data_IF_833920536970
#
_entry.id   IF_833920536970
#
_cell.length_a   1.000
_cell.length_b   1.000
_cell.length_c   1.000
_cell.angle_alpha   90.00
_cell.angle_beta   90.00
_cell.angle_gamma   90.00
#
_symmetry.space_group_name_H-M   'P 1'
#
loop_
_entity.id
_entity.type
_entity.pdbx_description
1 polymer ?
#
# COMPACT_ATOMS: atom_id res chain seq x y z
N UNK A 1 -0.82 -3.05 17.04
CA UNK A 1 0.40 -3.61 16.99
C UNK A 1 0.70 -5.33 16.93
N UNK A 2 -0.34 -5.96 17.46
CA UNK A 2 -0.23 -7.32 17.33
C UNK A 2 -0.87 -8.23 16.47
N UNK A 3 -1.99 -7.51 15.66
CA UNK A 3 -2.71 -7.91 14.74
C UNK A 3 -1.73 -7.79 13.29
N UNK A 4 -1.23 -7.29 12.69
CA UNK A 4 -1.02 -6.76 11.67
C UNK A 4 0.49 -8.42 11.49
N UNK A 5 1.37 -8.34 12.40
CA UNK A 5 2.07 -9.70 12.60
C UNK A 5 1.37 -11.08 12.29
N UNK A 6 0.19 -11.12 12.59
CA UNK A 6 -0.31 -12.38 12.22
C UNK A 6 -1.03 -12.86 11.07
N UNK A 7 -1.33 -11.55 10.50
CA UNK A 7 -1.38 -11.80 8.99
C UNK A 7 -0.56 -11.77 8.27
N UNK A 8 0.96 -11.29 7.93
CA UNK A 8 2.08 -11.44 7.85
C UNK A 8 2.81 -12.88 8.09
N UNK A 9 2.64 -13.37 9.32
CA UNK A 9 3.46 -14.61 9.26
C UNK A 9 2.01 -15.61 8.89
N UNK A 10 0.48 -15.39 8.76
CA UNK A 10 -0.35 -16.11 7.79
C UNK A 10 -0.04 -16.45 6.29
N UNK A 11 0.43 -15.15 5.97
CA UNK A 11 0.78 -15.70 4.23
C UNK A 11 2.33 -15.88 4.51
N UNK A 12 3.13 -15.75 5.03
CA UNK A 12 4.46 -16.42 5.07
C UNK A 12 4.75 -17.74 5.40
N UNK A 13 3.48 -18.95 6.20
CA UNK A 13 3.29 -19.52 6.18
C UNK A 13 2.48 -20.68 5.69
N UNK A 14 1.08 -19.89 4.53
CA UNK A 14 0.83 -20.37 3.15
C UNK A 14 1.66 -20.28 2.70
N UNK A 15 2.64 -19.87 2.46
CA UNK A 15 4.06 -19.36 1.19
C UNK A 15 4.81 -20.53 1.21
N UNK A 16 5.04 -21.06 2.28
CA UNK A 16 6.40 -21.95 2.96
C UNK A 16 6.03 -23.65 2.84
N UNK A 17 4.43 -23.90 2.66
CA UNK A 17 3.92 -25.21 3.94
C UNK A 17 2.79 -25.83 2.58
N UNK A 18 4.28 -26.54 1.58
CA UNK A 18 3.68 -27.82 1.00
C UNK A 18 4.33 -28.40 0.00
N UNK A 19 5.35 -29.09 1.01
CA UNK A 19 5.71 -30.00 0.04
C UNK A 19 5.28 -31.45 0.23
N UNK A 20 4.94 -31.49 -1.26
CA UNK A 20 3.69 -33.14 -1.24
C UNK A 20 2.73 -32.88 -2.73
N UNK A 21 3.48 -32.73 -3.72
CA UNK A 21 2.91 -33.31 -5.37
C UNK A 21 1.67 -32.82 -5.61
N UNK A 22 1.48 -31.70 -6.18
CA UNK A 22 0.97 -31.68 -7.84
C UNK A 22 0.93 -30.02 -7.83
N UNK A 23 1.91 -29.60 -8.08
CA UNK A 23 2.10 -28.26 -8.55
C UNK A 23 1.51 -27.93 -9.72
N UNK A 24 1.15 -26.22 -9.60
CA UNK A 24 1.19 -25.43 -11.08
C UNK A 24 0.14 -24.10 -10.99
N UNK A 25 -1.02 -24.50 -10.26
CA UNK A 25 -1.91 -24.10 -10.95
C UNK A 25 -3.47 -23.61 -9.27
N UNK A 26 -3.44 -24.95 -8.79
CA UNK A 26 -4.28 -24.79 -7.73
C UNK A 26 -4.06 -24.35 -6.43
N UNK A 27 -2.30 -23.65 -6.49
CA UNK A 27 -1.92 -23.20 -5.39
C UNK A 27 -1.82 -21.79 -5.67
N UNK A 28 -1.66 -21.38 -6.79
CA UNK A 28 -1.57 -19.74 -7.26
C UNK A 28 -3.12 -19.34 -7.10
N UNK A 29 -4.07 -20.12 -7.32
CA UNK A 29 -5.34 -19.53 -7.47
C UNK A 29 -5.59 -19.39 -5.69
N UNK A 30 -5.13 -20.49 -5.23
CA UNK A 30 -5.49 -20.18 -3.54
C UNK A 30 -4.23 -19.67 -2.54
N UNK A 31 -3.37 -18.91 -2.74
CA UNK A 31 -2.82 -17.50 -3.04
C UNK A 31 -3.24 -16.42 -2.82
N UNK A 32 -3.29 -16.10 -3.97
CA UNK A 32 -4.40 -15.38 -4.89
C UNK A 32 -6.27 -14.76 -4.22
N UNK A 33 -6.77 -16.59 -3.91
CA UNK A 33 -7.73 -16.08 -2.98
C UNK A 33 -7.75 -15.65 -1.76
N UNK A 34 -6.84 -16.13 -1.11
CA UNK A 34 -6.06 -15.85 0.35
C UNK A 34 -5.84 -14.55 0.63
N UNK A 35 -5.21 -13.78 -0.44
CA UNK A 35 -5.01 -12.39 -1.02
C UNK A 35 -6.10 -11.45 -1.06
N UNK A 36 -7.03 -11.81 -1.70
CA UNK A 36 -8.15 -10.78 -2.09
C UNK A 36 -8.98 -11.31 -0.28
N UNK A 37 -9.19 -12.16 0.51
CA UNK A 37 -10.00 -12.46 1.16
C UNK A 37 -9.38 -11.86 2.09
N UNK A 38 -8.00 -11.64 2.35
CA UNK A 38 -7.40 -10.78 3.57
C UNK A 38 -7.27 -8.95 3.05
N UNK A 39 -7.61 -8.65 1.60
CA UNK A 39 -8.00 -7.15 1.22
C UNK A 39 -9.45 -6.99 1.71
N UNK A 40 -10.17 -7.81 1.53
CA UNK A 40 -12.00 -7.74 2.44
C UNK A 40 -12.16 -7.83 3.51
N UNK A 41 -11.25 -8.66 3.84
CA UNK A 41 -11.02 -8.87 6.03
C UNK A 41 -11.16 -7.40 6.45
N UNK A 42 -9.94 -6.75 5.74
CA UNK A 42 -8.94 -5.42 6.30
C UNK A 42 -9.59 -4.33 5.73
N UNK A 43 -10.97 -4.56 4.74
CA UNK A 43 -11.04 -2.79 4.26
C UNK A 43 -11.97 -1.99 5.04
N UNK A 44 -12.51 -2.11 6.07
CA UNK A 44 -12.99 -1.00 7.01
C UNK A 44 -11.61 -0.39 7.43
N UNK A 45 -11.05 -1.41 8.40
CA UNK A 45 -9.18 -1.01 9.04
C UNK A 45 -8.69 0.60 8.06
N UNK A 46 -8.51 -0.38 6.93
CA UNK A 46 -7.58 0.22 6.10
C UNK A 46 -8.66 1.48 5.25
N UNK A 47 -9.88 1.68 5.32
CA UNK A 47 -10.84 2.69 4.99
C UNK A 47 -10.49 3.57 6.28
N UNK A 48 -10.87 3.30 7.40
CA UNK A 48 -10.20 4.11 8.29
C UNK A 48 -9.00 5.38 8.39
N UNK A 49 -8.16 4.11 8.36
CA UNK A 49 -6.92 4.59 8.45
C UNK A 49 -6.57 5.49 6.80
N UNK A 50 -7.18 5.46 6.06
CA UNK A 50 -7.21 6.46 4.66
C UNK A 50 -7.59 7.75 4.87
N UNK A 51 -9.17 7.45 5.43
CA UNK A 51 -9.72 8.52 5.61
C UNK A 51 -9.57 9.57 6.97
N UNK A 52 -9.01 9.00 8.06
CA UNK A 52 -8.11 9.70 8.90
C UNK A 52 -6.75 10.68 8.40
N UNK A 53 -6.35 9.88 7.45
CA UNK A 53 -5.55 11.23 6.85
C UNK A 53 -5.23 12.55 6.34
N UNK A 54 -4.84 13.96 6.65
CA UNK A 54 -5.33 14.74 6.26
C UNK A 54 -5.20 14.70 4.40
N UNK A 55 -6.02 15.45 4.13
CA UNK A 55 -6.26 15.26 2.51
C UNK A 55 -4.67 15.40 1.88
N UNK A 56 -3.62 16.05 1.96
CA UNK A 56 -2.35 16.08 1.39
C UNK A 56 -1.85 14.88 1.69
N UNK A 57 -1.80 14.21 2.75
CA UNK A 57 -1.01 12.97 3.20
C UNK A 57 -2.07 11.80 2.26
N UNK A 58 -3.03 12.01 2.51
CA UNK A 58 -3.74 10.78 1.52
C UNK A 58 -3.59 11.39 0.13
N UNK A 59 -3.21 11.86 -0.34
CA UNK A 59 -3.15 12.26 -1.64
C UNK A 59 -1.73 12.00 -2.08
N UNK A 60 -0.79 11.90 -1.27
CA UNK A 60 0.58 11.55 -1.86
C UNK A 60 0.80 10.32 -1.64
N UNK A 61 0.19 9.59 -0.10
CA UNK A 61 -0.10 8.11 -0.54
C UNK A 61 -0.60 7.12 -1.25
N UNK A 62 -1.83 7.79 -1.56
CA UNK A 62 -2.14 6.97 -2.63
C UNK A 62 -1.68 6.88 -4.15
N UNK A 63 -0.73 8.32 -4.36
CA UNK A 63 -0.13 8.48 -5.49
C UNK A 63 1.21 7.49 -5.60
N UNK A 64 1.63 7.40 -4.23
CA UNK A 64 2.79 6.54 -3.97
C UNK A 64 2.62 4.87 -4.27
N UNK A 65 1.58 4.42 -3.48
CA UNK A 65 0.89 3.44 -4.03
C UNK A 65 0.72 2.78 -5.37
N UNK A 66 0.22 3.71 -6.10
CA UNK A 66 0.01 3.63 -7.28
C UNK A 66 1.27 3.87 -8.30
N UNK A 67 1.61 4.87 -8.19
CA UNK A 67 2.96 4.94 -8.71
C UNK A 67 3.81 5.27 -8.14
N UNK A 68 5.30 4.38 -7.99
CA UNK A 68 6.39 4.61 -7.27
C UNK A 68 7.18 5.61 -8.12
N UNK A 69 7.78 6.41 -7.36
CA UNK A 69 8.64 7.42 -7.75
C UNK A 69 9.60 7.91 -7.76
N UNK A 70 10.85 8.33 -8.34
CA UNK A 70 12.03 9.36 -7.92
C UNK A 70 12.12 10.70 -8.34
N UNK A 71 10.97 11.12 -8.67
CA UNK A 71 10.50 12.08 -9.24
C UNK A 71 8.96 13.00 -8.35
N UNK A 72 9.26 12.30 -7.24
CA UNK A 72 8.00 12.89 -6.34
C UNK A 72 7.70 14.74 -6.87
N UNK A 73 9.04 15.37 -6.73
CA UNK A 73 8.45 16.80 -6.80
C UNK A 73 8.42 17.23 -8.47
N UNK A 74 8.53 16.34 -9.45
CA UNK A 74 7.95 16.58 -10.56
C UNK A 74 6.85 17.36 -10.67
N UNK A 75 6.74 18.29 -11.72
CA UNK A 75 4.77 18.82 -11.86
C UNK A 75 4.19 17.82 -13.07
N UNK A 76 4.38 16.86 -13.32
CA UNK A 76 3.76 15.87 -14.24
C UNK A 76 3.65 14.68 -13.23
N UNK A 77 4.12 14.71 -12.13
CA UNK A 77 3.74 13.64 -11.27
C UNK A 77 2.87 14.00 -10.23
N UNK A 78 2.60 15.50 -9.73
CA UNK A 78 1.90 16.33 -9.27
C UNK A 78 0.63 16.60 -9.85
N UNK A 79 0.44 16.62 -11.39
CA UNK A 79 -0.36 16.91 -12.26
C UNK A 79 -1.53 15.80 -12.38
N UNK A 80 -0.69 14.51 -12.86
CA UNK A 80 -1.18 12.86 -12.78
C UNK A 80 -2.04 12.45 -11.38
N UNK A 81 -1.58 13.03 -10.49
CA UNK A 81 -2.04 12.88 -9.11
C UNK A 81 -2.65 13.71 -8.42
N UNK A 82 -3.49 14.65 -8.80
CA UNK A 82 -4.37 15.93 -8.46
C UNK A 82 -3.18 16.76 -6.95
N UNK A 83 -1.90 16.63 -6.83
CA UNK A 83 -1.09 17.18 -6.12
C UNK A 83 -1.07 17.98 -6.01
N UNK A 84 -1.94 19.25 -5.15
CA UNK A 84 -1.50 20.79 -5.35
C UNK A 84 -0.02 21.20 -4.44
N UNK A 85 0.90 21.86 -5.17
CA UNK A 85 2.28 22.26 -5.03
C UNK A 85 3.02 21.68 -4.18
N UNK A 86 4.25 22.23 -4.20
CA UNK A 86 5.64 21.09 -3.85
C UNK A 86 5.76 21.21 -2.57
N UNK A 87 5.85 22.41 -1.86
CA UNK A 87 5.50 22.62 -0.46
C UNK A 87 4.21 21.66 0.46
N UNK A 88 3.47 21.53 0.18
CA UNK A 88 2.60 20.50 0.68
C UNK A 88 2.72 19.18 0.73
N UNK A 89 3.50 19.00 -0.48
CA UNK A 89 4.58 17.46 -0.93
C UNK A 89 5.91 16.83 0.00
N UNK A 90 6.40 18.02 0.41
CA UNK A 90 7.73 17.86 0.97
C UNK A 90 6.96 18.02 2.58
N UNK A 91 5.67 18.48 2.87
CA UNK A 91 5.71 18.12 4.17
C UNK A 91 4.69 16.76 4.81
N UNK A 92 4.05 16.87 3.21
CA UNK A 92 3.13 15.62 3.64
C UNK A 92 4.09 14.25 3.63
N UNK A 93 5.60 14.07 2.89
CA UNK A 93 6.37 12.96 2.80
C UNK A 93 7.11 12.68 4.42
N UNK A 94 7.69 14.09 4.59
CA UNK A 94 8.16 14.11 6.22
C UNK A 94 7.22 13.47 7.03
N UNK A 95 5.91 14.10 7.50
CA UNK A 95 4.90 13.51 8.28
C UNK A 95 4.70 11.92 8.09
N UNK A 96 4.17 11.65 6.57
CA UNK A 96 4.19 10.05 6.54
C UNK A 96 5.39 9.02 6.41
N UNK A 97 6.48 9.82 6.77
CA UNK A 97 7.93 9.17 7.13
C UNK A 97 8.25 9.32 8.28
N UNK A 98 7.67 10.51 9.25
CA UNK A 98 7.75 10.57 10.60
C UNK A 98 7.06 9.29 11.42
N UNK A 99 5.57 8.93 10.65
CA UNK A 99 4.61 8.54 11.57
C UNK A 99 5.11 6.48 11.23
N UNK A 100 5.92 6.29 10.11
CA UNK A 100 6.45 5.22 10.03
C UNK A 100 5.46 4.56 8.50
N UNK A 101 4.44 5.64 7.94
CA UNK A 101 3.63 4.75 6.63
C UNK A 101 4.39 4.79 5.32
N UNK A 102 5.41 5.82 5.59
CA UNK A 102 6.52 5.67 4.15
C UNK A 102 7.74 5.73 4.56
N UNK A 103 8.77 4.74 3.83
CA UNK A 103 10.60 4.37 4.25
C UNK A 103 10.90 5.47 2.89
N UNK A 104 11.51 6.36 3.53
CA UNK A 104 12.65 6.95 2.17
C UNK A 104 14.16 6.95 2.41
N UNK A 105 14.27 5.94 2.62
CA UNK A 105 15.84 5.05 2.57
C UNK A 105 16.28 4.78 1.41
N UNK A 106 15.30 4.28 0.16
CA UNK A 106 15.51 4.12 -1.02
C UNK A 106 15.37 5.50 -1.85
N UNK A 107 16.17 6.00 -3.19
CA UNK A 107 15.79 6.39 -4.02
C UNK A 107 14.13 7.10 -4.27
N UNK A 108 13.11 5.83 -4.36
CA UNK A 108 11.83 6.23 -4.21
C UNK A 108 11.05 5.96 -3.11
N UNK A 109 10.63 7.19 -2.28
CA UNK A 109 9.61 6.58 -1.21
C UNK A 109 8.74 5.35 -1.22
N UNK A 110 8.84 4.66 -0.61
CA UNK A 110 7.58 3.30 -0.82
C UNK A 110 6.90 3.32 0.53
N UNK A 111 5.68 2.94 0.83
CA UNK A 111 4.87 2.41 1.78
C UNK A 111 5.20 1.33 2.56
N UNK A 112 5.10 1.25 4.12
CA UNK A 112 5.89 0.15 5.02
C UNK A 112 4.64 -0.76 4.80
N UNK A 113 3.47 -0.71 4.65
CA UNK A 113 2.80 -1.90 4.66
C UNK A 113 2.41 -2.51 3.70
N UNK A 114 3.03 -3.30 3.21
CA UNK A 114 2.58 -3.74 1.23
C UNK A 114 1.01 -4.22 1.56
N UNK A 115 0.47 -4.57 2.45
CA UNK A 115 -1.44 -5.41 2.19
C UNK A 115 -1.90 -3.78 2.05
N UNK A 116 -1.62 -2.80 3.18
CA UNK A 116 -2.00 -1.61 2.79
C UNK A 116 -2.60 -0.80 1.43
N UNK A 117 -1.16 -1.04 1.12
CA UNK A 117 -0.60 -0.50 0.04
C UNK A 117 -1.03 -1.48 -1.46
N UNK A 118 -1.17 -2.35 -1.31
CA UNK A 118 -2.09 -3.55 -2.30
C UNK A 118 -3.74 -3.04 -2.29
N UNK A 119 -4.42 -3.22 -1.12
CA UNK A 119 -5.84 -2.37 -1.06
C UNK A 119 -5.63 -1.04 -1.77
N UNK A 120 -4.95 -0.31 -0.93
CA UNK A 120 -5.08 1.17 -2.16
C UNK A 120 -4.75 0.98 -3.56
N UNK A 121 -3.93 0.50 -3.78
CA UNK A 121 -3.52 0.00 -5.40
C UNK A 121 -5.22 -0.70 -6.36
N UNK A 122 -5.66 -1.65 -5.11
CA UNK A 122 -6.57 -2.55 -6.05
C UNK A 122 -7.94 -1.97 -5.94
N UNK A 123 -8.16 -1.76 -4.24
CA UNK A 123 -9.49 -1.06 -4.00
C UNK A 123 -9.80 0.33 -4.53
N UNK A 124 -8.61 1.72 -4.05
CA UNK A 124 -8.80 2.87 -4.17
C UNK A 124 -8.49 3.56 -5.90
N UNK A 125 -9.33 3.06 -6.48
CA UNK A 125 -9.29 3.37 -7.92
C UNK A 125 -10.63 2.46 -8.86
N UNK A 126 -11.90 2.75 -9.77
CA UNK A 126 -11.93 4.05 -10.25
C UNK A 126 -13.03 4.96 -9.77
N UNK A 127 -12.24 6.20 -9.32
CA UNK A 127 -12.89 7.34 -8.98
C UNK A 127 -12.99 7.56 -10.65
N UNK A 128 -14.53 8.11 -11.11
CA UNK A 128 -15.30 8.13 -12.68
C UNK A 128 -14.67 10.02 -12.46
#
# INVERSE_FOLDING_TARGET
HRAQQVAFHAFDTAARGTDGDRGGVAEEDTVLAAKERALDETAEEFRAVLDGMPPSHRALYVALCKEPTAELHSRAYHKRHGIRGSGSVRSALRALVDGGEIDDSTKAPTPTDPLFAAWVRERMGRSS
#
